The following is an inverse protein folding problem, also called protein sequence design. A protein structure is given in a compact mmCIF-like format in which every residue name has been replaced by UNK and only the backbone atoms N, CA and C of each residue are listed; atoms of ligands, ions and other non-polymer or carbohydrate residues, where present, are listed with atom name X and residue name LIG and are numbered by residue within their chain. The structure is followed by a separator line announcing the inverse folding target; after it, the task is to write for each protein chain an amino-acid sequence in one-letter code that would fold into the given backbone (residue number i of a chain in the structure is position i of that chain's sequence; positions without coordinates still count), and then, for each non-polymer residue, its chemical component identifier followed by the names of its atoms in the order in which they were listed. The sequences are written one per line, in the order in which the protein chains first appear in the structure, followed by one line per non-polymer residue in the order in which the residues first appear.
data_IF_446607034280
#
_entry.id   IF_446607034280
#
_cell.length_a   1.000
_cell.length_b   1.000
_cell.length_c   1.000
_cell.angle_alpha   90.00
_cell.angle_beta   90.00
_cell.angle_gamma   90.00
#
_symmetry.space_group_name_H-M   'P 1'
#
loop_
_entity.id
_entity.type
_entity.pdbx_description
1 polymer ?
#
# COMPACT_ATOMS: atom_id res chain seq x y z
N UNK A 1 41.93 -25.80 -26.06
CA UNK A 1 42.41 -24.69 -26.29
C UNK A 1 41.47 -23.67 -25.27
N UNK A 2 42.97 -23.15 -24.04
CA UNK A 2 42.14 -22.60 -22.43
C UNK A 2 41.98 -21.27 -22.65
N UNK A 3 40.49 -20.74 -22.44
CA UNK A 3 40.73 -19.50 -22.86
C UNK A 3 40.95 -18.79 -21.50
N UNK A 4 41.39 -17.49 -21.34
CA UNK A 4 42.12 -16.82 -20.40
C UNK A 4 41.37 -15.52 -19.69
N UNK A 5 40.55 -15.82 -18.27
CA UNK A 5 39.92 -15.24 -17.90
C UNK A 5 40.48 -14.20 -16.95
N UNK A 6 40.48 -13.02 -17.49
CA UNK A 6 41.12 -11.75 -17.02
C UNK A 6 40.68 -11.08 -16.01
N UNK A 7 40.80 -11.47 -15.26
CA UNK A 7 40.71 -10.90 -13.37
C UNK A 7 40.94 -9.61 -13.74
N UNK A 8 39.98 -8.25 -14.09
CA UNK A 8 40.57 -6.96 -13.51
C UNK A 8 39.93 -6.73 -12.02
N UNK A 9 41.61 -6.67 -11.61
CA UNK A 9 41.34 -6.16 -10.07
C UNK A 9 40.63 -4.88 -10.32
N UNK A 10 39.53 -4.57 -9.54
CA UNK A 10 38.66 -3.17 -9.11
C UNK A 10 39.22 -2.77 -7.79
N UNK A 11 40.21 -1.92 -8.03
CA UNK A 11 40.85 -1.13 -7.24
C UNK A 11 39.66 -0.45 -6.52
N UNK A 12 38.77 -0.76 -4.99
CA UNK A 12 38.13 -0.06 -4.57
C UNK A 12 38.97 1.10 -3.67
N UNK A 13 38.77 2.57 -4.17
CA UNK A 13 39.83 3.69 -3.46
C UNK A 13 38.94 4.12 -2.34
N UNK A 14 39.38 3.88 -1.28
CA UNK A 14 38.01 3.81 0.23
C UNK A 14 38.52 5.22 0.24
N UNK A 15 37.68 6.31 0.14
CA UNK A 15 37.06 7.78 0.77
C UNK A 15 36.61 7.69 1.84
N UNK A 16 37.74 7.30 3.37
CA UNK A 16 37.28 7.11 4.17
C UNK A 16 36.26 9.03 5.12
N UNK A 17 35.22 9.01 4.89
CA UNK A 17 34.83 10.32 5.30
C UNK A 17 34.39 9.81 6.82
N UNK A 18 35.34 10.20 8.18
CA UNK A 18 35.62 10.26 9.22
C UNK A 18 34.59 11.75 9.49
N UNK A 19 33.23 11.33 9.67
CA UNK A 19 32.09 12.20 10.02
C UNK A 19 31.27 11.62 11.11
N UNK A 20 31.75 12.00 12.16
CA UNK A 20 30.84 11.25 13.49
C UNK A 20 30.54 12.55 13.90
N UNK A 21 28.90 12.94 13.73
CA UNK A 21 27.81 13.32 14.90
C UNK A 21 27.32 12.73 15.35
N UNK A 22 27.59 12.42 16.47
CA UNK A 22 26.83 11.51 17.45
C UNK A 22 25.97 12.81 18.10
N UNK A 23 24.27 13.06 17.58
CA UNK A 23 23.40 13.53 17.68
C UNK A 23 22.61 12.66 19.11
N UNK A 24 22.78 12.96 20.24
CA UNK A 24 22.31 12.23 21.29
C UNK A 24 20.86 13.34 21.98
N UNK A 25 20.32 13.01 21.10
CA UNK A 25 18.67 13.57 21.45
C UNK A 25 18.06 12.99 22.71
N UNK A 26 18.76 13.34 23.95
CA UNK A 26 17.85 12.89 25.13
C UNK A 26 16.34 13.96 25.17
N UNK A 27 15.11 13.13 24.98
CA UNK A 27 13.53 13.58 24.94
C UNK A 27 13.56 13.35 26.08
N UNK A 28 14.06 13.69 27.25
CA UNK A 28 12.77 13.65 28.59
C UNK A 28 11.02 13.89 28.26
N UNK A 29 10.34 12.99 28.29
CA UNK A 29 9.03 12.99 28.79
C UNK A 29 8.81 12.87 30.13
N UNK A 30 8.22 14.12 30.24
CA UNK A 30 8.38 14.40 32.57
C UNK A 30 6.63 14.41 31.57
N UNK A 31 6.23 12.77 32.72
CA UNK A 31 5.22 12.55 32.83
C UNK A 31 4.27 13.85 33.66
N UNK A 32 3.04 14.01 33.29
CA UNK A 32 2.16 14.88 33.28
C UNK A 32 1.70 13.82 33.85
N UNK A 33 1.03 13.30 35.11
CA UNK A 33 -0.32 12.60 35.79
C UNK A 33 -1.21 13.14 35.62
N UNK A 34 -1.84 13.17 35.04
CA UNK A 34 -3.39 13.38 34.30
C UNK A 34 -4.59 12.63 35.02
N UNK A 35 -5.07 12.86 36.41
CA UNK A 35 -5.70 12.26 36.90
C UNK A 35 -7.01 12.59 35.91
N UNK A 36 -8.00 11.72 35.43
CA UNK A 36 -8.60 11.06 34.63
C UNK A 36 -10.31 10.95 35.93
N UNK A 37 -10.84 12.19 35.92
CA UNK A 37 -12.05 12.39 37.28
C UNK A 37 -13.16 11.19 36.08
N UNK A 38 -13.34 10.10 36.59
CA UNK A 38 -14.22 9.73 35.94
C UNK A 38 -15.93 9.91 36.57
N UNK A 39 -16.73 10.17 36.09
CA UNK A 39 -18.19 10.76 37.03
C UNK A 39 -18.69 9.63 36.33
N UNK A 40 -19.35 8.92 37.73
CA UNK A 40 -20.09 7.63 37.51
C UNK A 40 -21.71 7.89 36.76
N UNK A 41 -21.48 7.27 35.90
CA UNK A 41 -23.05 7.47 35.19
C UNK A 41 -23.77 6.63 35.81
N UNK A 42 -25.04 6.86 36.64
CA UNK A 42 -26.40 6.49 37.11
C UNK A 42 -27.12 5.80 36.40
N UNK A 43 -27.38 4.45 36.59
CA UNK A 43 -28.55 3.45 36.08
C UNK A 43 -29.67 4.05 35.76
N UNK A 44 -30.50 4.57 34.68
CA UNK A 44 -31.37 4.83 34.19
C UNK A 44 -32.63 3.99 34.71
N UNK A 45 -33.97 4.03 35.74
CA UNK A 45 -34.76 3.24 36.39
C UNK A 45 -35.99 3.63 35.30
N UNK A 46 -36.07 2.26 34.76
CA UNK A 46 -37.42 2.40 34.06
C UNK A 46 -38.17 1.94 34.73
N UNK A 47 -39.50 2.76 34.82
CA UNK A 47 -41.11 2.77 34.98
C UNK A 47 -41.57 1.46 34.65
N UNK A 48 -41.73 0.62 35.25
CA UNK A 48 -42.72 -0.81 35.11
C UNK A 48 -44.06 0.14 34.43
N UNK A 49 -44.38 -0.74 33.23
CA UNK A 49 -45.93 -0.49 32.73
C UNK A 49 -47.15 -0.93 33.29
N UNK A 50 -48.46 -0.45 33.96
CA UNK A 50 -49.27 -1.03 34.85
C UNK A 50 -50.33 -1.53 33.40
N UNK A 51 -50.16 -2.76 33.32
CA UNK A 51 -51.22 -3.89 32.52
C UNK A 51 -52.47 -3.81 32.78
N UNK A 52 -53.41 -3.13 32.13
CA UNK A 52 -54.77 -3.48 32.60
C UNK A 52 -55.13 -4.48 31.50
N UNK A 53 -55.48 -5.87 32.13
CA UNK A 53 -55.87 -6.76 31.34
C UNK A 53 -57.69 -6.74 30.83
N UNK A 54 -57.33 -6.89 29.22
CA UNK A 54 -58.83 -6.51 28.24
C UNK A 54 -59.21 -8.20 27.95
N UNK A 55 -60.74 -7.99 27.86
CA UNK A 55 -60.97 -9.29 27.78
C UNK A 55 -60.65 -10.14 26.55
N UNK A 56 -60.53 -11.27 27.03
CA UNK A 56 -60.13 -12.45 25.89
C UNK A 56 -61.22 -12.84 24.93
N UNK A 57 -60.74 -12.22 23.94
CA UNK A 57 -61.74 -12.96 22.42
C UNK A 57 -61.41 -14.20 22.38
N UNK A 58 -62.83 -14.98 21.51
CA UNK A 58 -62.54 -16.49 21.14
C UNK A 58 -61.13 -16.46 19.88
N UNK A 59 -60.87 -17.10 19.76
CA UNK A 59 -59.81 -17.33 18.49
C UNK A 59 -60.49 -17.69 17.26
N UNK A 60 -60.96 -16.79 16.43
CA UNK A 60 -61.77 -17.64 14.41
C UNK A 60 -60.38 -18.07 14.20
N UNK A 61 -60.75 -19.60 13.92
CA UNK A 61 -59.24 -20.40 13.45
C UNK A 61 -58.96 -19.97 11.77
N UNK A 62 -58.15 -18.83 11.43
CA UNK A 62 -57.94 -18.48 10.20
C UNK A 62 -57.20 -19.81 9.56
N UNK A 63 -57.64 -20.04 8.33
CA UNK A 63 -56.71 -20.89 7.44
C UNK A 63 -55.56 -20.63 7.18
N UNK A 64 -54.37 -21.17 7.68
CA UNK A 64 -53.06 -20.95 7.50
C UNK A 64 -52.58 -21.12 5.99
N UNK A 65 -52.26 -19.88 5.08
CA UNK A 65 -51.73 -20.13 3.55
C UNK A 65 -50.62 -20.79 3.62
N UNK A 66 -49.83 -22.08 2.74
CA UNK A 66 -49.33 -23.43 2.61
C UNK A 66 -48.33 -22.13 2.01
N UNK A 67 -46.97 -22.44 3.39
CA UNK A 67 -45.92 -21.08 2.62
C UNK A 67 -45.31 -21.46 1.79
N UNK A 68 -45.14 -20.71 1.11
CA UNK A 68 -44.25 -20.24 -0.30
C UNK A 68 -42.73 -20.86 -0.10
N UNK A 69 -42.37 -21.97 -0.96
CA UNK A 69 -41.25 -22.52 -1.26
C UNK A 69 -40.04 -21.21 -0.81
N UNK A 70 -38.81 -21.22 -0.34
CA UNK A 70 -38.04 -20.30 -0.45
C UNK A 70 -37.69 -20.81 -1.44
N UNK A 71 -37.00 -19.73 -1.97
CA UNK A 71 -36.16 -19.63 -2.88
C UNK A 71 -34.86 -20.15 -2.92
N UNK A 72 -34.14 -20.99 -3.29
CA UNK A 72 -32.71 -21.47 -3.45
C UNK A 72 -32.18 -20.04 -3.63
N UNK A 73 -31.16 -20.56 -3.09
CA UNK A 73 -29.01 -19.27 -2.75
C UNK A 73 -29.09 -19.60 -4.22
N UNK A 74 -29.09 -18.01 -4.59
CA UNK A 74 -28.13 -17.96 -5.94
C UNK A 74 -27.14 -18.20 -5.54
N UNK A 75 -26.24 -19.27 -6.20
CA UNK A 75 -24.89 -19.29 -6.15
C UNK A 75 -23.58 -17.96 -6.07
N UNK A 76 -22.84 -17.53 -5.14
CA UNK A 76 -22.24 -16.46 -5.27
C UNK A 76 -21.05 -16.98 -6.16
N UNK A 77 -20.76 -15.85 -7.42
CA UNK A 77 -19.73 -16.02 -8.51
C UNK A 77 -18.43 -16.09 -7.86
N UNK A 78 -18.17 -16.95 -7.86
CA UNK A 78 -16.38 -17.22 -7.18
C UNK A 78 -15.38 -15.86 -7.81
N UNK A 79 -15.00 -15.40 -6.74
CA UNK A 79 -14.13 -14.21 -7.35
C UNK A 79 -12.70 -14.74 -8.74
N UNK A 80 -12.77 -13.99 -9.80
CA UNK A 80 -11.89 -14.44 -10.80
C UNK A 80 -10.06 -13.76 -10.16
N UNK A 81 -9.38 -14.47 -9.81
CA UNK A 81 -7.85 -14.26 -9.30
C UNK A 81 -7.50 -12.98 -10.39
N UNK A 82 -7.22 -11.62 -9.49
CA UNK A 82 -6.94 -10.74 -9.70
C UNK A 82 -5.24 -11.08 -10.41
N UNK A 83 -5.09 -10.65 -11.48
CA UNK A 83 -3.89 -10.76 -12.39
C UNK A 83 -2.29 -10.25 -10.81
N UNK A 84 -1.73 -11.64 -10.90
CA UNK A 84 -0.19 -10.84 -10.69
C UNK A 84 0.79 -10.04 -10.82
N UNK A 85 0.66 -9.12 -10.14
CA UNK A 85 1.83 -7.85 -10.37
C UNK A 85 3.47 -8.52 -9.80
N UNK A 86 4.17 -8.28 -11.14
CA UNK A 86 5.44 -8.70 -11.29
C UNK A 86 6.35 -7.75 -10.99
N UNK A 87 7.81 -7.67 -10.47
CA UNK A 87 8.30 -6.74 -11.00
C UNK A 87 8.85 -6.35 -12.28
N UNK A 88 8.69 -7.69 -13.40
CA UNK A 88 9.20 -7.13 -14.79
C UNK A 88 7.86 -6.56 -14.86
N UNK A 89 6.38 -6.81 -15.14
CA UNK A 89 5.44 -6.07 -15.44
C UNK A 89 5.49 -4.37 -14.71
N UNK A 90 5.78 -4.50 -13.56
CA UNK A 90 5.65 -3.21 -12.84
C UNK A 90 6.91 -1.47 -13.42
N UNK A 91 8.47 -2.71 -13.69
CA UNK A 91 9.25 -2.06 -14.51
C UNK A 91 8.98 -1.56 -15.58
N UNK A 92 8.55 -2.63 -16.66
CA UNK A 92 7.86 -2.35 -18.11
C UNK A 92 6.73 -1.35 -18.33
N UNK A 93 5.86 -1.04 -17.09
CA UNK A 93 5.07 -0.15 -16.94
C UNK A 93 5.86 1.43 -16.83
N UNK A 94 6.66 1.31 -15.89
CA UNK A 94 7.60 2.44 -15.19
C UNK A 94 8.53 3.15 -17.00
N UNK A 95 8.96 2.14 -17.46
CA UNK A 95 9.92 2.58 -18.70
C UNK A 95 8.65 2.99 -19.95
N UNK A 96 7.79 2.72 -19.68
CA UNK A 96 6.45 3.32 -20.56
C UNK A 96 6.10 4.96 -20.14
N UNK A 97 6.73 4.93 -18.96
CA UNK A 97 6.55 6.27 -18.05
C UNK A 97 7.17 7.22 -18.66
N UNK A 98 8.61 6.25 -18.34
CA UNK A 98 9.87 7.06 -19.55
C UNK A 98 10.11 7.48 -20.38
N UNK A 99 9.41 7.29 -21.42
CA UNK A 99 9.26 7.21 -22.85
C UNK A 99 8.49 8.42 -22.63
N UNK A 100 6.95 8.27 -22.17
CA UNK A 100 6.19 9.10 -21.91
C UNK A 100 7.00 10.75 -22.28
N UNK A 101 8.13 10.56 -21.11
CA UNK A 101 8.12 12.16 -20.49
C UNK A 101 9.43 11.96 -20.51
N UNK A 102 10.32 12.54 -22.10
CA UNK A 102 11.93 12.34 -22.74
C UNK A 102 12.97 13.13 -21.95
N UNK A 103 12.30 13.77 -20.87
CA UNK A 103 13.26 14.95 -20.10
C UNK A 103 14.33 13.73 -19.42
N UNK A 104 15.81 14.25 -19.90
CA UNK A 104 17.15 13.27 -20.29
C UNK A 104 17.48 12.66 -18.79
N UNK A 105 16.89 13.95 -18.08
CA UNK A 105 17.27 13.22 -16.36
C UNK A 105 16.16 12.40 -15.57
N UNK A 106 14.78 13.00 -16.06
CA UNK A 106 13.88 12.24 -15.39
C UNK A 106 13.55 10.43 -15.99
N UNK A 107 13.82 10.30 -17.07
CA UNK A 107 14.05 9.16 -18.03
C UNK A 107 14.97 7.90 -17.42
N UNK A 108 16.11 9.01 -17.72
CA UNK A 108 17.11 7.95 -16.59
C UNK A 108 17.27 7.84 -15.58
N UNK A 109 16.47 8.65 -14.58
CA UNK A 109 16.59 8.39 -13.21
C UNK A 109 15.46 7.33 -12.94
N UNK A 110 14.27 7.04 -13.59
CA UNK A 110 13.15 6.71 -13.57
C UNK A 110 13.76 4.99 -13.93
N UNK A 111 14.50 4.72 -15.48
CA UNK A 111 14.89 3.56 -15.88
C UNK A 111 15.84 2.89 -14.81
N UNK A 112 17.21 3.95 -14.37
CA UNK A 112 17.86 3.12 -13.50
C UNK A 112 17.31 3.03 -11.96
N UNK A 113 16.30 3.39 -11.52
CA UNK A 113 15.83 3.27 -10.08
C UNK A 113 14.81 2.13 -9.75
N UNK A 114 14.12 2.04 -11.21
CA UNK A 114 13.62 0.64 -11.60
C UNK A 114 14.05 -0.64 -12.25
N UNK A 115 15.68 -0.02 -12.18
CA UNK A 115 16.17 -1.72 -12.63
C UNK A 115 16.82 -1.89 -11.00
N UNK A 116 17.23 -1.11 -10.76
CA UNK A 116 17.87 -1.13 -9.62
C UNK A 116 16.71 -1.97 -8.04
N UNK A 117 15.81 -1.13 -7.96
CA UNK A 117 14.80 -1.79 -7.37
C UNK A 117 14.06 -3.39 -7.87
N UNK A 118 14.57 -3.50 -8.82
CA UNK A 118 13.76 -4.64 -9.16
C UNK A 118 15.16 -6.10 -8.69
N UNK A 119 16.29 -5.43 -9.65
CA UNK A 119 17.43 -6.01 -8.86
C UNK A 119 17.31 -6.59 -7.48
N UNK A 120 17.08 -5.96 -6.47
CA UNK A 120 17.15 -5.55 -5.22
C UNK A 120 16.30 -6.72 -4.73
N UNK A 121 14.85 -6.75 -5.57
CA UNK A 121 14.15 -7.52 -4.80
C UNK A 121 14.38 -9.02 -5.19
N UNK A 122 14.64 -9.23 -6.67
CA UNK A 122 15.26 -10.44 -6.86
C UNK A 122 16.38 -11.37 -6.16
N UNK A 123 17.04 -10.25 -5.70
CA UNK A 123 18.60 -10.68 -4.77
C UNK A 123 17.74 -10.72 -3.64
N UNK A 124 16.80 -10.32 -2.88
CA UNK A 124 16.31 -10.45 -1.90
C UNK A 124 14.97 -12.13 -2.01
N UNK A 125 14.62 -12.34 -2.78
CA UNK A 125 13.95 -13.78 -3.41
C UNK A 125 15.06 -14.66 -3.59
N UNK A 126 16.07 -14.29 -4.14
CA UNK A 126 16.89 -15.71 -4.76
C UNK A 126 18.09 -15.73 -3.57
N UNK A 127 18.40 -15.17 -2.62
CA UNK A 127 19.31 -14.79 -1.75
C UNK A 127 18.54 -15.51 -0.35
N UNK A 128 17.14 -15.09 -0.46
CA UNK A 128 16.54 -15.47 1.01
C UNK A 128 16.51 -14.22 1.99
N UNK A 129 17.81 -13.50 1.41
CA UNK A 129 17.90 -12.31 2.69
C UNK A 129 16.53 -11.35 3.21
N UNK A 130 15.86 -12.18 3.45
CA UNK A 130 14.70 -11.16 4.00
C UNK A 130 14.92 -9.70 4.71
N UNK A 131 16.12 -9.93 5.34
CA UNK A 131 16.71 -8.75 6.07
C UNK A 131 16.43 -7.43 5.43
N UNK A 132 17.14 -7.44 3.69
CA UNK A 132 16.86 -6.82 2.99
C UNK A 132 16.06 -5.98 2.09
N UNK A 133 15.26 -6.63 2.71
CA UNK A 133 13.88 -6.94 2.14
C UNK A 133 13.36 -4.98 1.91
N UNK A 134 13.36 -4.34 3.05
CA UNK A 134 13.37 -2.48 2.92
C UNK A 134 14.18 -2.12 1.53
N UNK A 135 14.92 -2.56 0.91
CA UNK A 135 15.96 -1.88 0.18
C UNK A 135 14.62 -1.92 -1.44
N UNK A 136 14.23 -3.17 -1.63
CA UNK A 136 13.11 -2.92 -2.80
C UNK A 136 12.19 -2.12 -2.69
N UNK A 137 11.28 -2.14 -1.42
CA UNK A 137 10.48 -1.23 -0.70
C UNK A 137 10.98 0.03 -1.07
N UNK A 138 11.35 0.36 -0.38
CA UNK A 138 12.45 2.27 -0.76
C UNK A 138 12.36 2.60 -2.13
N UNK A 139 12.99 1.18 -3.02
CA UNK A 139 12.99 1.43 -4.18
C UNK A 139 12.16 2.14 -4.69
N UNK A 140 10.72 0.74 -4.94
CA UNK A 140 9.64 0.99 -5.34
C UNK A 140 8.95 2.44 -5.04
N UNK A 141 8.90 2.60 -3.56
CA UNK A 141 8.75 4.16 -3.08
C UNK A 141 9.04 5.11 -3.39
N UNK A 142 10.37 5.28 -3.53
CA UNK A 142 10.86 6.53 -4.23
C UNK A 142 10.44 6.44 -5.86
N UNK A 143 10.24 5.73 -6.07
CA UNK A 143 9.44 5.11 -7.72
C UNK A 143 8.42 6.20 -7.74
N UNK A 144 7.38 5.81 -6.75
CA UNK A 144 6.29 6.54 -6.71
C UNK A 144 6.06 8.16 -6.30
N UNK A 145 7.48 8.56 -5.47
CA UNK A 145 7.75 9.56 -5.22
C UNK A 145 8.27 10.31 -6.29
N UNK A 146 8.45 9.70 -7.59
CA UNK A 146 8.84 10.88 -8.44
C UNK A 146 7.79 10.65 -9.48
N UNK A 147 7.06 9.72 -9.44
CA UNK A 147 6.12 9.44 -10.89
C UNK A 147 4.56 10.30 -10.17
N UNK A 148 4.39 10.76 -9.04
CA UNK A 148 3.25 10.81 -8.64
C UNK A 148 2.76 12.67 -8.85
N UNK A 149 4.05 13.59 -8.92
CA UNK A 149 3.92 14.67 -9.30
C UNK A 149 3.74 14.64 -11.04
N UNK A 150 3.97 13.75 -11.75
CA UNK A 150 4.26 13.92 -13.42
C UNK A 150 2.04 13.50 -13.26
N UNK A 151 2.06 12.36 -13.03
CA UNK A 151 0.44 12.03 -12.59
C UNK A 151 -0.67 12.77 -12.20
N UNK A 152 -0.16 13.84 -11.21
CA UNK A 152 -0.86 15.07 -10.46
C UNK A 152 -0.93 15.85 -12.10
N UNK A 153 -0.07 16.53 -12.27
CA UNK A 153 0.57 17.20 -13.35
C UNK A 153 -0.35 17.22 -14.74
N UNK A 154 -0.83 15.34 -14.72
CA UNK A 154 -1.15 14.70 -16.26
C UNK A 154 -2.78 14.15 -15.84
N UNK A 155 -3.77 15.05 -15.65
CA UNK A 155 -4.72 14.09 -14.97
C UNK A 155 -5.38 13.25 -15.64
N UNK A 156 -5.26 13.63 -16.82
CA UNK A 156 -5.42 12.85 -18.21
C UNK A 156 -4.72 11.70 -18.20
N UNK A 157 -5.04 10.56 -19.66
CA UNK A 157 -4.30 9.21 -19.45
C UNK A 157 -2.92 10.09 -20.80
N UNK A 158 -1.86 9.45 -20.49
CA UNK A 158 -0.94 10.05 -21.85
C UNK A 158 -0.80 9.19 -22.72
N UNK A 159 -1.02 9.80 -23.76
CA UNK A 159 -0.50 8.87 -25.33
C UNK A 159 0.72 8.81 -25.53
N UNK A 160 1.47 7.29 -25.58
CA UNK A 160 2.30 7.81 -26.24
C UNK A 160 2.52 6.85 -27.50
N UNK A 161 2.43 7.34 -29.06
CA UNK A 161 2.38 6.76 -29.92
C UNK A 161 0.85 6.06 -30.00
N UNK A 162 0.25 4.59 -29.93
CA UNK A 162 -0.71 4.12 -29.59
C UNK A 162 -1.09 3.59 -28.49
N UNK A 163 -0.51 3.78 -27.15
CA UNK A 163 -1.25 3.26 -26.22
C UNK A 163 -0.82 4.17 -25.27
N UNK A 164 -2.10 3.81 -24.34
CA UNK A 164 -2.91 4.91 -23.63
C UNK A 164 -2.02 4.50 -22.02
N UNK A 165 -1.80 5.77 -21.65
CA UNK A 165 -0.84 5.08 -20.15
C UNK A 165 -1.28 5.81 -19.05
N UNK A 166 -2.01 4.97 -18.37
CA UNK A 166 -2.33 5.85 -16.79
C UNK A 166 -1.59 5.85 -15.65
N UNK A 167 -1.38 7.24 -15.69
CA UNK A 167 -0.19 6.88 -14.65
C UNK A 167 -0.69 7.02 -12.98
N UNK A 168 -2.13 7.01 -13.26
CA UNK A 168 -2.41 7.20 -11.72
C UNK A 168 -2.38 5.52 -11.25
N UNK A 169 -3.09 4.87 -12.79
CA UNK A 169 -2.91 3.50 -11.95
C UNK A 169 -1.13 2.74 -11.93
N UNK A 170 -0.21 3.57 -12.75
CA UNK A 170 0.90 2.90 -12.44
C UNK A 170 1.64 3.37 -10.85
N UNK A 171 0.92 4.33 -9.81
CA UNK A 171 1.09 4.40 -8.97
C UNK A 171 0.86 3.46 -7.78
N UNK A 172 -0.91 3.15 -8.67
CA UNK A 172 -1.47 2.38 -7.55
C UNK A 172 -0.68 1.01 -7.64
N UNK A 173 -0.46 0.73 -8.93
CA UNK A 173 0.60 -0.81 -9.28
C UNK A 173 1.70 -0.53 -8.20
N UNK A 174 2.29 0.24 -8.36
CA UNK A 174 3.63 0.34 -7.00
C UNK A 174 3.18 0.34 -5.74
N UNK A 175 2.09 0.98 -5.27
CA UNK A 175 1.76 1.02 -3.95
C UNK A 175 1.10 -0.83 -4.03
N UNK A 176 0.92 -1.25 -4.35
CA UNK A 176 -0.10 -2.61 -4.07
C UNK A 176 1.26 -3.42 -4.48
N UNK A 177 1.90 -3.45 -5.38
CA UNK A 177 3.19 -4.26 -4.94
C UNK A 177 4.14 -4.13 -3.95
N UNK A 178 4.18 -2.88 -3.41
CA UNK A 178 4.84 -2.81 -1.70
C UNK A 178 4.33 -3.39 -0.93
N UNK A 179 2.88 -3.27 -1.08
CA UNK A 179 2.02 -3.57 0.39
C UNK A 179 2.17 -5.28 0.24
N UNK A 180 1.79 -5.41 -1.20
CA UNK A 180 2.17 -7.37 -1.04
C UNK A 180 3.44 -7.80 -0.93
N UNK A 181 4.74 -7.12 -0.97
CA UNK A 181 5.98 -7.41 -0.48
C UNK A 181 6.33 -6.93 1.25
N UNK A 182 5.42 -6.08 2.01
CA UNK A 182 5.36 -6.13 3.02
C UNK A 182 4.64 -7.04 3.68
N UNK A 183 3.76 -7.44 3.09
CA UNK A 183 2.33 -8.12 3.72
C UNK A 183 3.12 -9.55 3.75
N UNK A 184 3.69 -10.36 2.75
CA UNK A 184 4.35 -11.31 2.67
C UNK A 184 5.25 -11.89 4.14
N UNK A 185 6.21 -10.87 4.28
CA UNK A 185 6.98 -10.69 5.11
C UNK A 185 7.07 -10.38 6.08
N UNK A 186 5.86 -9.75 6.83
CA UNK A 186 5.21 -9.52 7.88
C UNK A 186 4.62 -10.77 8.32
N UNK A 187 4.92 -10.83 9.48
CA UNK A 187 6.11 -10.52 10.95
C UNK A 187 7.46 -10.91 10.93
N UNK A 188 7.41 -11.40 10.14
CA UNK A 188 8.28 -12.52 9.92
C UNK A 188 9.56 -11.91 9.78
N UNK A 189 9.82 -10.85 9.13
CA UNK A 189 11.29 -10.68 8.92
C UNK A 189 11.07 -8.77 8.40
N UNK A 190 9.84 -8.56 9.08
CA UNK A 190 9.56 -6.82 9.12
C UNK A 190 8.77 -6.77 10.54
N UNK A 191 8.97 -5.43 11.86
CA UNK A 191 8.53 -5.67 12.51
C UNK A 191 6.54 -5.58 11.69
N UNK A 192 5.73 -5.94 12.62
CA UNK A 192 4.56 -5.49 12.50
C UNK A 192 3.78 -4.48 12.30
N UNK A 193 3.46 -4.07 10.96
CA UNK A 193 2.41 -2.76 11.03
C UNK A 193 3.55 -1.82 10.05
N UNK A 194 4.62 -2.62 10.21
CA UNK A 194 5.57 -1.53 9.03
C UNK A 194 5.15 -1.55 7.56
N UNK A 195 4.91 -2.26 7.30
CA UNK A 195 3.60 -2.07 5.78
C UNK A 195 3.05 -1.07 5.34
N UNK A 196 1.86 -1.34 6.79
CA UNK A 196 0.62 -0.22 7.14
C UNK A 196 1.54 1.19 7.07
N UNK A 197 2.52 1.11 8.18
CA UNK A 197 3.51 2.52 7.72
C UNK A 197 3.85 3.26 7.10
N UNK A 198 4.34 2.23 6.20
CA UNK A 198 4.84 3.00 4.88
C UNK A 198 4.20 3.44 3.90
N UNK A 199 3.23 2.28 4.21
CA UNK A 199 1.43 2.76 3.07
C UNK A 199 1.07 4.07 3.60
N UNK A 200 0.56 3.89 5.04
CA UNK A 200 0.31 5.68 5.28
C UNK A 200 1.20 6.68 5.81
N UNK A 201 2.38 6.53 5.66
CA UNK A 201 2.58 8.04 5.84
C UNK A 201 4.20 8.24 5.02
N UNK A 202 4.50 7.26 4.27
CA UNK A 202 5.27 7.36 2.61
C UNK A 202 4.22 7.87 1.55
N UNK A 203 3.28 6.81 1.37
CA UNK A 203 2.19 6.83 -0.06
C UNK A 203 1.32 7.88 -0.11
N UNK A 204 1.03 8.40 1.15
CA UNK A 204 -0.12 8.94 0.87
C UNK A 204 0.24 10.34 1.14
N UNK A 205 0.43 10.77 1.88
CA UNK A 205 1.67 11.86 2.06
C UNK A 205 2.35 12.62 0.99
N UNK A 206 2.82 11.55 -0.34
CA UNK A 206 3.57 12.61 -1.19
C UNK A 206 2.19 12.77 -1.90
N UNK A 207 1.45 12.35 -1.91
CA UNK A 207 0.38 13.17 -3.24
C UNK A 207 -0.54 14.46 -2.83
N UNK A 208 0.34 15.48 -3.31
CA UNK A 208 0.12 16.79 -3.01
C UNK A 208 -1.30 17.16 -3.18
N UNK A 209 -1.78 18.28 -2.12
CA UNK A 209 -3.06 18.23 -1.77
C UNK A 209 -3.65 18.89 -2.87
N UNK A 210 -3.66 19.61 -4.16
CA UNK A 210 -3.63 20.12 -5.17
C UNK A 210 -3.86 19.23 -6.23
N UNK A 211 -3.50 17.87 -6.11
CA UNK A 211 -3.92 16.94 -6.98
C UNK A 211 -5.13 16.55 -7.38
N UNK A 212 -5.15 16.49 -9.04
CA UNK A 212 -6.49 16.30 -9.48
C UNK A 212 -6.72 15.05 -10.19
N UNK A 213 -5.56 14.52 -10.10
CA UNK A 213 -5.69 12.86 -10.65
C UNK A 213 -6.87 12.08 -10.10
N UNK A 214 -7.85 11.43 -10.73
CA UNK A 214 -8.99 10.93 -10.14
C UNK A 214 -8.72 9.91 -9.10
N UNK A 215 -7.74 8.52 -9.82
CA UNK A 215 -7.34 7.56 -8.59
C UNK A 215 -6.29 8.07 -7.93
N UNK A 216 -5.16 9.27 -8.13
CA UNK A 216 -5.03 9.40 -6.39
C UNK A 216 -5.38 10.27 -5.77
N UNK A 217 -6.28 11.15 -6.12
CA UNK A 217 -7.50 11.89 -5.00
C UNK A 217 -8.10 10.65 -3.89
N UNK A 218 -8.89 9.38 -4.64
CA UNK A 218 -8.89 8.53 -4.28
C UNK A 218 -7.99 7.51 -2.80
N UNK A 219 -6.91 8.08 -2.66
CA UNK A 219 -5.53 7.10 -1.86
C UNK A 219 -5.85 8.16 -1.15
N UNK A 220 -5.83 9.36 -0.93
CA UNK A 220 -5.57 10.15 0.25
C UNK A 220 -6.39 9.77 1.31
#
# INVERSE_FOLDING_TARGET
MAERISRRKVVFGGLAALGGLAVAATLGCEGKDGKVNTTPTQPLETSVPNVTAEPTQTPVIETSPTPSPTPEPTPELTPTPEPELTPEKLNKSIGKVAEAFPEAELKSNLIARAAAAKENYEYVITSGDNASIQSPMNGYGNLAKDIIPIACNNPENVIVGQEEINLGQIVIDIRNFVEKIGLEREPKYIPEGTTAFFLSEDFTKLIPTDCKHPLLVNLK
#
